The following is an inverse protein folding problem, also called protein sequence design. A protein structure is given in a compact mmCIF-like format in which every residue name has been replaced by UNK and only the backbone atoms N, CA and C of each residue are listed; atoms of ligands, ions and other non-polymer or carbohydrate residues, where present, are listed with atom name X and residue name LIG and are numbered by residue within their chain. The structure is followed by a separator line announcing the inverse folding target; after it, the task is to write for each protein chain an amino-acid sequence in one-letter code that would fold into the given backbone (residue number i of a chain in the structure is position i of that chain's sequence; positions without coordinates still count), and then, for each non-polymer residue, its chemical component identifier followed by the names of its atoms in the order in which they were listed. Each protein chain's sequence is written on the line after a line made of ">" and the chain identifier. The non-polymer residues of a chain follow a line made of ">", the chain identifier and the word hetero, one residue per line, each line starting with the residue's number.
data_IF_532324329678
#
_entry.id   IF_532324329678
#
_cell.length_a   1.000
_cell.length_b   1.000
_cell.length_c   1.000
_cell.angle_alpha   90.00
_cell.angle_beta   90.00
_cell.angle_gamma   90.00
#
_symmetry.space_group_name_H-M   'P 1'
#
loop_
_entity.id
_entity.type
_entity.pdbx_description
1 polymer ?
#
# COMPACT_ATOMS: atom_id res chain seq x y z
N UNK A 1 4.13 -23.97 1.23
CA UNK A 1 5.88 -23.81 2.12
C UNK A 1 5.55 -22.41 2.05
N UNK A 2 5.10 -22.16 3.73
CA UNK A 2 5.27 -20.92 4.60
C UNK A 2 6.38 -20.67 4.80
N UNK A 3 7.51 -19.61 4.40
CA UNK A 3 8.81 -19.24 4.36
C UNK A 3 8.69 -18.46 5.83
N UNK A 4 9.17 -18.49 6.96
CA UNK A 4 9.07 -17.81 8.23
C UNK A 4 10.55 -16.79 7.81
N UNK A 5 9.79 -15.88 8.15
CA UNK A 5 10.16 -14.40 7.88
C UNK A 5 10.80 -13.71 6.66
N UNK A 6 10.51 -13.95 5.17
CA UNK A 6 10.52 -13.09 3.90
C UNK A 6 8.99 -12.91 3.93
N UNK A 7 8.70 -11.74 3.83
CA UNK A 7 7.68 -11.37 3.43
C UNK A 7 6.98 -11.98 2.69
N UNK A 8 5.02 -12.46 2.55
CA UNK A 8 4.61 -13.14 2.01
C UNK A 8 4.69 -12.48 0.47
N UNK A 9 4.51 -13.02 -0.60
CA UNK A 9 4.65 -11.94 -1.67
C UNK A 9 3.54 -11.95 -2.20
N UNK A 10 2.86 -12.48 -2.14
CA UNK A 10 0.85 -12.57 -2.31
C UNK A 10 0.64 -11.22 -1.46
N UNK A 11 0.79 -11.06 -0.19
CA UNK A 11 0.52 -10.09 0.75
C UNK A 11 1.00 -8.63 0.27
N UNK A 12 2.48 -8.84 -0.01
CA UNK A 12 2.92 -7.50 -0.45
C UNK A 12 2.33 -6.78 -1.72
N UNK A 13 1.74 -7.94 -2.69
CA UNK A 13 1.23 -7.26 -3.99
C UNK A 13 -0.21 -7.00 -3.57
N UNK A 14 -0.76 -7.34 -2.53
CA UNK A 14 -2.11 -7.27 -2.33
C UNK A 14 -2.57 -5.76 -1.79
N UNK A 15 -0.87 -5.86 -0.88
CA UNK A 15 -1.09 -4.46 -0.31
C UNK A 15 -0.54 -3.04 -1.22
N UNK A 16 0.05 -3.37 -2.05
CA UNK A 16 0.12 -2.62 -3.35
C UNK A 16 -1.02 -1.99 -4.36
N UNK A 17 -1.80 -3.33 -4.18
CA UNK A 17 -2.94 -3.15 -5.09
C UNK A 17 -3.35 -2.27 -4.49
N UNK A 18 -4.38 -2.65 -3.39
CA UNK A 18 -5.38 -1.94 -2.79
C UNK A 18 -4.64 -0.80 -2.37
N UNK A 19 -3.27 -0.32 -1.81
CA UNK A 19 -3.00 1.35 -1.31
C UNK A 19 -2.79 1.93 -3.22
N UNK A 20 -3.01 1.10 -4.21
CA UNK A 20 -2.98 1.70 -5.76
C UNK A 20 -4.59 2.34 -5.86
N UNK A 21 -5.34 1.29 -5.55
CA UNK A 21 -6.75 1.68 -5.67
C UNK A 21 -7.22 2.64 -4.48
N UNK A 22 -6.99 2.82 -3.23
CA UNK A 22 -7.07 4.13 -2.58
C UNK A 22 -7.31 5.57 -2.45
N UNK A 23 -6.76 5.89 -4.21
CA UNK A 23 -7.16 7.15 -4.32
C UNK A 23 -7.92 7.17 -4.94
N UNK A 24 -8.97 6.58 -5.27
CA UNK A 24 -10.04 6.15 -6.38
C UNK A 24 -11.18 5.89 -5.63
N UNK A 25 -10.85 5.84 -3.71
CA UNK A 25 -12.50 5.57 -2.73
C UNK A 25 -12.82 6.85 -2.28
N UNK A 26 -14.34 6.93 -2.20
CA UNK A 26 -14.99 7.71 -2.14
C UNK A 26 -15.92 7.68 -1.00
N UNK A 27 -15.32 7.94 0.70
CA UNK A 27 -15.92 7.46 1.74
C UNK A 27 -16.10 8.80 2.68
N UNK A 28 -17.09 8.00 3.88
CA UNK A 28 -17.12 9.30 4.99
C UNK A 28 -16.13 9.54 5.62
N UNK A 29 -15.71 10.83 6.10
CA UNK A 29 -14.76 10.85 7.14
C UNK A 29 -14.60 9.91 8.25
N UNK A 30 -15.08 9.10 8.82
CA UNK A 30 -15.01 8.33 9.83
C UNK A 30 -14.63 6.86 9.58
N UNK A 31 -14.55 6.32 7.49
CA UNK A 31 -14.38 5.43 7.32
C UNK A 31 -13.04 5.61 6.73
N UNK A 32 -12.43 6.77 6.60
CA UNK A 32 -11.02 7.66 6.31
C UNK A 32 -9.98 7.27 7.45
N UNK A 33 -10.46 7.72 9.15
CA UNK A 33 -10.15 7.39 10.44
C UNK A 33 -10.09 6.12 10.41
N UNK A 34 -10.77 5.30 10.09
CA UNK A 34 -10.59 4.11 9.94
C UNK A 34 -9.38 3.07 9.25
N UNK A 35 -9.46 3.82 7.91
CA UNK A 35 -8.49 3.46 7.11
C UNK A 35 -6.59 3.81 7.24
N UNK A 36 -7.11 5.01 8.06
CA UNK A 36 -5.86 5.67 8.35
C UNK A 36 -5.06 5.11 9.69
N UNK A 37 -6.27 4.69 10.71
CA UNK A 37 -5.54 3.44 11.20
C UNK A 37 -4.99 1.98 10.82
N UNK A 38 -5.59 1.42 9.83
CA UNK A 38 -5.13 0.11 9.71
C UNK A 38 -3.84 0.99 8.47
N UNK A 39 -3.39 1.57 7.91
CA UNK A 39 -2.23 1.99 7.25
C UNK A 39 -1.02 2.43 8.11
N UNK A 40 -1.71 2.69 9.69
CA UNK A 40 -0.20 2.96 10.67
C UNK A 40 -0.11 1.60 11.37
N UNK A 41 -0.80 0.34 11.32
CA UNK A 41 -1.03 -0.55 11.54
C UNK A 41 -0.11 -1.45 10.42
N UNK A 42 0.01 -1.35 9.45
CA UNK A 42 0.73 -1.63 7.75
C UNK A 42 2.01 -1.30 8.33
N UNK A 43 2.56 0.25 8.90
CA UNK A 43 3.80 1.10 8.73
C UNK A 43 4.42 0.16 9.84
N UNK A 44 4.10 0.21 11.07
CA UNK A 44 4.53 -0.70 12.45
C UNK A 44 4.68 -2.56 12.13
N UNK A 45 4.23 -2.92 11.58
CA UNK A 45 4.33 -4.32 10.92
C UNK A 45 5.44 -4.00 10.08
N UNK A 46 5.71 -3.56 9.17
CA UNK A 46 6.90 -3.17 8.22
C UNK A 46 7.90 -2.83 9.28
N UNK A 47 8.26 -2.10 10.26
CA UNK A 47 8.83 -1.41 11.44
C UNK A 47 9.84 -2.49 12.16
N UNK A 48 8.63 -3.81 12.23
CA UNK A 48 8.84 -5.00 13.29
C UNK A 48 8.74 -5.91 12.38
N UNK A 49 9.10 -6.62 11.32
CA UNK A 49 9.36 -7.49 10.61
C UNK A 49 8.05 -8.56 10.85
N UNK A 50 7.29 -7.82 11.17
CA UNK A 50 5.93 -8.73 11.77
C UNK A 50 4.97 -9.06 10.52
N UNK A 51 5.30 -10.37 10.24
CA UNK A 51 4.71 -10.95 8.77
C UNK A 51 2.98 -11.05 9.13
N UNK A 52 2.77 -11.42 10.14
CA UNK A 52 1.28 -11.84 10.38
C UNK A 52 0.54 -10.75 10.69
N UNK A 53 1.16 -9.85 11.43
CA UNK A 53 0.60 -8.03 11.58
C UNK A 53 0.17 -7.98 10.27
N UNK A 54 0.90 -7.85 9.25
CA UNK A 54 1.13 -7.19 8.08
C UNK A 54 -0.22 -7.94 7.13
N UNK A 55 -0.52 -8.85 7.28
CA UNK A 55 -1.57 -10.08 6.35
C UNK A 55 -2.74 -9.96 7.22
N UNK A 56 -2.83 -9.91 8.80
CA UNK A 56 -4.12 -9.21 9.01
C UNK A 56 -4.51 -7.43 8.66
N UNK A 57 -3.46 -6.46 8.87
CA UNK A 57 -3.69 -5.35 8.35
C UNK A 57 -3.78 -5.23 6.93
N UNK A 58 -3.61 -5.91 6.22
CA UNK A 58 -3.74 -5.40 4.45
C UNK A 58 -5.05 -6.61 4.27
N UNK A 59 -5.64 -7.64 5.08
CA UNK A 59 -6.99 -8.31 4.38
C UNK A 59 -8.02 -6.88 5.56
N UNK A 60 -7.94 -6.36 6.53
CA UNK A 60 -8.73 -5.51 6.78
C UNK A 60 -9.02 -4.40 5.90
N UNK A 61 -7.57 -4.18 5.72
CA UNK A 61 -7.69 -2.56 4.09
C UNK A 61 -8.44 -3.04 3.11
N UNK A 62 -8.31 -4.44 2.85
CA UNK A 62 -9.08 -4.69 1.13
C UNK A 62 -10.43 -4.46 1.66
N UNK A 63 -11.16 -5.00 3.00
CA UNK A 63 -12.53 -5.27 3.53
C UNK A 63 -13.02 -3.92 3.44
N UNK A 64 -12.23 -3.32 4.24
CA UNK A 64 -12.74 -1.61 4.69
C UNK A 64 -12.69 -0.61 2.58
N UNK A 65 -12.10 -1.18 1.61
CA UNK A 65 -12.40 -0.61 0.82
C UNK A 65 -14.11 0.27 0.05
N UNK A 66 -14.37 0.65 -1.14
CA UNK A 66 -15.70 1.25 -1.12
C UNK A 66 -16.35 0.05 -1.71
N UNK A 67 -17.59 -0.41 -0.59
CA UNK A 67 -18.80 -0.65 -1.13
C UNK A 67 -19.65 -0.06 -1.94
N UNK A 68 -19.36 -0.63 -3.54
CA UNK A 68 -20.50 0.06 -4.69
C UNK A 68 -21.84 0.28 -4.10
N UNK A 69 -21.58 1.20 -2.92
CA UNK A 69 -23.18 1.48 -2.65
C UNK A 69 -23.32 3.21 -3.56
N UNK A 70 -24.34 2.92 -4.53
CA UNK A 70 -25.33 4.36 -4.14
C UNK A 70 -25.89 4.41 -3.57
N UNK A 71 -25.99 4.92 -2.68
CA UNK A 71 -26.76 5.27 -1.54
C UNK A 71 -27.59 6.98 -1.93
N UNK A 72 -28.50 6.50 -1.97
CA UNK A 72 -29.63 7.56 -2.32
C UNK A 72 -30.04 9.14 -0.58
N UNK A 73 -29.45 10.16 -0.39
CA UNK A 73 -29.41 10.39 0.82
C UNK A 73 -28.30 10.28 2.02
N UNK A 74 -26.94 9.34 1.28
CA UNK A 74 -25.99 9.36 2.14
C UNK A 74 -25.27 10.34 2.49
N UNK A 75 -24.01 10.16 3.85
CA UNK A 75 -23.05 11.25 4.20
C UNK A 75 -22.18 11.99 3.70
N UNK A 76 -21.93 13.49 3.70
CA UNK A 76 -20.93 13.45 2.60
C UNK A 76 -19.24 13.01 2.39
N UNK A 77 -19.67 12.47 1.10
CA UNK A 77 -18.49 11.67 0.69
C UNK A 77 -17.16 12.89 0.56
N UNK A 78 -16.18 12.92 0.95
CA UNK A 78 -14.97 13.08 1.22
C UNK A 78 -13.95 12.49 0.04
N UNK A 79 -12.85 13.73 -0.65
CA UNK A 79 -12.50 12.97 -1.69
C UNK A 79 -10.87 12.24 -0.17
N UNK A 80 -9.79 11.59 -0.92
CA UNK A 80 -9.01 10.94 0.23
C UNK A 80 -8.88 12.07 1.16
N UNK A 81 -8.35 12.55 2.36
CA UNK A 81 -7.58 13.28 3.04
C UNK A 81 -6.26 12.87 2.93
N UNK A 82 -5.67 14.41 2.74
CA UNK A 82 -3.99 14.44 2.95
C UNK A 82 -3.22 13.18 3.95
N UNK A 83 -3.75 13.45 5.11
CA UNK A 83 -2.88 12.41 6.13
C UNK A 83 -2.53 11.45 5.66
N UNK A 84 -4.13 10.53 4.58
CA UNK A 84 -4.02 9.35 4.62
C UNK A 84 -2.87 8.70 3.18
N UNK A 85 -3.25 10.44 2.14
CA UNK A 85 -2.32 10.12 1.05
C UNK A 85 -0.59 10.02 1.15
N UNK A 86 -0.30 10.98 2.18
CA UNK A 86 0.84 10.97 2.52
C UNK A 86 1.18 9.26 3.19
N UNK A 87 0.75 9.07 4.26
CA UNK A 87 1.15 7.64 4.54
C UNK A 87 0.99 6.47 3.62
N UNK A 88 -0.41 6.39 2.42
CA UNK A 88 0.14 5.60 1.42
C UNK A 88 1.13 5.90 0.09
N UNK A 89 1.41 7.14 0.45
CA UNK A 89 2.94 7.36 -0.62
C UNK A 89 3.91 6.45 0.13
N UNK A 90 4.38 6.57 1.45
CA UNK A 90 5.09 6.25 2.18
C UNK A 90 5.30 4.79 2.42
N UNK A 91 4.15 3.89 2.28
CA UNK A 91 3.75 2.39 2.25
C UNK A 91 3.94 1.96 1.05
N UNK A 92 3.78 2.39 -0.02
CA UNK A 92 3.92 2.46 -1.55
C UNK A 92 5.51 1.80 -1.86
N UNK A 93 6.03 3.55 -0.98
CA UNK A 93 7.67 3.48 -1.78
C UNK A 93 8.10 2.08 -0.79
N UNK A 94 7.41 2.02 0.45
CA UNK A 94 8.57 0.90 1.09
C UNK A 94 8.17 -0.44 0.65
N UNK A 95 6.95 -0.66 -0.01
CA UNK A 95 6.52 -2.16 -0.55
C UNK A 95 7.07 -2.08 -2.28
N UNK A 96 7.19 -1.23 -2.50
CA UNK A 96 7.73 -1.51 -3.79
C UNK A 96 9.34 -1.29 -3.48
N UNK A 97 10.18 -1.71 -3.71
CA UNK A 97 11.69 -1.65 -4.00
C UNK A 97 11.82 -0.67 -5.57
N UNK A 98 12.12 0.16 -5.29
CA UNK A 98 12.28 0.53 -6.88
C UNK A 98 13.91 -0.67 -7.42
N UNK A 99 12.98 -0.68 -8.27
CA UNK A 99 14.70 -1.83 -9.42
C UNK A 99 15.53 -1.00 -8.90
N UNK A 100 16.54 -1.18 -8.07
CA UNK A 100 17.60 -1.25 -7.72
C UNK A 100 18.76 -1.43 -8.19
N UNK A 101 18.85 -0.16 -9.56
CA UNK A 101 20.22 -0.13 -10.04
C UNK A 101 20.08 -1.88 -11.17
N UNK A 102 19.33 -1.50 -12.20
CA UNK A 102 20.68 -2.68 -13.22
C UNK A 102 21.66 -1.75 -13.43
N UNK A 103 22.61 -2.06 -12.72
CA UNK A 103 23.94 -1.15 -13.73
C UNK A 103 23.43 -1.07 -15.28
N UNK A 104 23.57 0.03 -15.86
CA UNK A 104 24.03 0.21 -17.42
C UNK A 104 25.60 0.36 -16.94
N UNK A 105 26.14 -1.40 -17.44
CA UNK A 105 27.37 -1.70 -17.82
C UNK A 105 27.53 -1.02 -19.14
N UNK A 106 28.12 -0.17 -19.27
CA UNK A 106 29.24 0.61 -19.91
C UNK A 106 29.93 -0.40 -21.33
N UNK A 107 28.99 -0.64 -22.07
CA UNK A 107 29.15 -1.20 -23.56
C UNK A 107 29.39 -0.25 -24.37
N UNK A 108 29.24 1.20 -23.97
CA UNK A 108 29.81 2.36 -24.75
C UNK A 108 30.79 2.65 -25.40
N UNK A 109 32.10 2.25 -24.78
CA UNK A 109 33.11 2.99 -25.02
C UNK A 109 34.36 1.66 -25.28
N UNK A 110 34.26 0.86 -26.36
CA UNK A 110 35.21 0.28 -27.10
C UNK A 110 35.32 1.69 -28.32
N UNK A 111 36.13 2.24 -28.55
CA UNK A 111 36.70 2.90 -30.23
C UNK A 111 38.03 1.84 -30.10
N UNK A 112 38.61 0.88 -30.68
CA UNK A 112 39.81 0.83 -31.10
C UNK A 112 40.42 1.76 -31.80
N UNK A 113 41.60 2.29 -32.07
CA UNK A 113 42.38 2.77 -32.68
C UNK A 113 42.24 2.75 -33.85
#
# INVERSE_FOLDING_TARGET
>A
MDLPGSWDYETVQDAVDVLQDLVLWEMSTQRWEHVAAILGRIDAALGARDADELRQAVAELEISGPVRILRIGGKTVTGVPQPVLDLRNTLVHKLTPERRNAPEDDRGRQQPR
#
